data_IF_964515565930
#
_entry.id   IF_964515565930
#
_cell.length_a   1.000
_cell.length_b   1.000
_cell.length_c   1.000
_cell.angle_alpha   90.00
_cell.angle_beta   90.00
_cell.angle_gamma   90.00
#
_symmetry.space_group_name_H-M   'P 1'
#
loop_
_entity.id
_entity.type
_entity.pdbx_description
1 polymer ?
#
# COMPACT_ATOMS: atom_id res chain seq x y z
N UNK A 1 10.07 -3.22 21.56
CA UNK A 1 8.87 -2.80 20.29
C UNK A 1 7.79 -2.46 20.53
N UNK A 2 7.38 -1.54 20.16
CA UNK A 2 6.09 -0.66 20.28
C UNK A 2 5.05 -1.12 18.75
N UNK A 3 4.43 -2.38 19.46
CA UNK A 3 3.02 -2.14 18.98
C UNK A 3 1.70 -1.02 18.26
N UNK A 4 1.58 -0.81 17.16
CA UNK A 4 0.34 0.25 16.96
C UNK A 4 -0.87 -0.78 16.44
N UNK A 5 -1.52 -0.15 17.58
CA UNK A 5 -3.20 -0.58 17.69
C UNK A 5 -4.13 0.33 16.80
N UNK A 6 -4.99 -0.42 15.48
CA UNK A 6 -6.27 0.39 15.20
C UNK A 6 -7.28 -0.67 15.16
N UNK A 7 -8.03 0.11 15.42
CA UNK A 7 -10.04 -0.94 15.11
C UNK A 7 -9.68 -2.19 15.84
N UNK A 8 -8.81 -2.60 16.89
CA UNK A 8 -8.60 -4.25 17.88
C UNK A 8 -7.75 -4.72 17.07
N UNK A 9 -7.07 -4.25 15.83
CA UNK A 9 -6.22 -5.16 14.39
C UNK A 9 -4.43 -4.73 14.99
N UNK A 10 -3.71 -5.38 15.35
CA UNK A 10 -2.41 -5.38 15.59
C UNK A 10 -2.10 -4.51 13.91
N UNK A 11 -1.65 -3.15 13.81
CA UNK A 11 -0.74 -2.15 12.90
C UNK A 11 0.78 -3.29 12.82
N UNK A 12 0.88 -4.32 12.69
CA UNK A 12 2.37 -4.95 12.63
C UNK A 12 2.91 -4.22 11.58
N UNK A 13 4.03 -3.65 11.25
CA UNK A 13 5.12 -3.17 10.49
C UNK A 13 5.81 -4.26 10.55
N UNK A 14 5.14 -5.27 10.17
CA UNK A 14 5.58 -6.90 10.15
C UNK A 14 6.51 -6.91 8.91
N UNK A 15 8.03 -6.70 9.32
CA UNK A 15 9.15 -6.92 8.62
C UNK A 15 9.28 -8.25 8.87
N UNK A 16 8.51 -9.18 8.82
CA UNK A 16 8.71 -10.57 9.00
C UNK A 16 7.42 -11.42 8.54
N UNK A 17 6.42 -11.07 8.14
CA UNK A 17 5.68 -12.02 6.93
C UNK A 17 6.29 -12.58 5.61
N UNK A 18 6.92 -13.39 5.25
CA UNK A 18 6.86 -13.48 3.68
C UNK A 18 5.98 -13.45 2.34
N UNK A 19 6.01 -12.21 1.67
CA UNK A 19 5.07 -12.24 0.95
C UNK A 19 4.99 -13.25 -0.33
N UNK A 20 6.24 -13.57 -0.42
CA UNK A 20 6.66 -14.35 -1.78
C UNK A 20 5.46 -15.42 -2.14
N UNK A 21 5.01 -15.89 -1.37
CA UNK A 21 3.61 -16.68 -1.44
C UNK A 21 2.62 -16.02 -2.08
N UNK A 22 2.03 -15.06 -1.82
CA UNK A 22 1.42 -14.16 -2.14
C UNK A 22 1.59 -13.39 -3.86
N UNK A 23 2.72 -13.34 -3.70
CA UNK A 23 3.30 -12.52 -4.87
C UNK A 23 3.20 -13.41 -6.06
N UNK A 24 3.79 -14.69 -5.64
CA UNK A 24 3.46 -15.98 -6.83
C UNK A 24 2.14 -16.01 -7.45
N UNK A 25 0.85 -16.54 -6.04
CA UNK A 25 -0.10 -16.84 -6.80
C UNK A 25 -0.74 -15.57 -7.58
N UNK A 26 -0.64 -14.29 -7.11
CA UNK A 26 -0.75 -13.20 -8.07
C UNK A 26 -0.07 -13.23 -9.77
N UNK A 27 0.83 -13.69 -9.66
CA UNK A 27 1.51 -13.53 -10.92
C UNK A 27 0.82 -14.81 -11.50
N UNK A 28 0.70 -15.89 -10.97
CA UNK A 28 -0.13 -17.03 -11.50
C UNK A 28 -1.59 -17.11 -12.32
N UNK A 29 -2.09 -16.02 -11.46
CA UNK A 29 -3.01 -15.54 -12.06
C UNK A 29 -3.08 -14.34 -13.36
N UNK A 30 -2.12 -14.26 -13.32
CA UNK A 30 -2.02 -13.04 -14.50
C UNK A 30 -1.63 -13.80 -15.95
N UNK A 31 -0.58 -14.68 -15.62
CA UNK A 31 0.14 -15.65 -16.74
C UNK A 31 -1.50 -16.11 -17.27
N UNK A 32 -2.26 -16.82 -16.36
CA UNK A 32 -3.71 -17.39 -16.73
C UNK A 32 -4.58 -16.79 -17.34
N UNK A 33 -4.79 -15.14 -16.84
CA UNK A 33 -5.46 -14.57 -17.64
C UNK A 33 -5.21 -14.18 -18.79
N UNK A 34 -3.51 -14.33 -19.25
CA UNK A 34 -3.03 -13.72 -20.01
C UNK A 34 -3.47 -14.90 -21.36
N UNK A 35 -2.95 -16.07 -20.53
CA UNK A 35 -3.34 -17.73 -21.65
C UNK A 35 -4.84 -17.29 -21.81
N UNK A 36 -6.03 -17.21 -21.03
CA UNK A 36 -7.34 -17.29 -21.26
C UNK A 36 -7.67 -16.15 -22.19
N UNK A 37 -7.31 -14.92 -22.21
CA UNK A 37 -7.71 -14.14 -23.60
C UNK A 37 -6.97 -14.23 -24.74
N UNK A 38 -5.19 -14.83 -24.95
CA UNK A 38 -5.04 -15.38 -26.24
C UNK A 38 -5.56 -16.18 -26.50
N UNK A 39 -6.79 -17.58 -25.59
CA UNK A 39 -7.47 -18.52 -26.09
C UNK A 39 -8.87 -17.50 -26.70
N UNK A 40 -9.30 -16.87 -25.81
CA UNK A 40 -10.60 -15.97 -26.52
C UNK A 40 -10.57 -15.16 -27.86
N UNK A 41 -9.01 -14.80 -27.99
CA UNK A 41 -8.48 -14.05 -29.28
C UNK A 41 -8.54 -15.43 -30.58
N UNK A 42 -8.14 -16.39 -30.08
CA UNK A 42 -8.22 -17.38 -30.99
C UNK A 42 -9.13 -17.99 -31.44
N UNK A 43 -9.94 -17.24 -32.59
CA UNK A 43 -10.84 -17.98 -33.36
C UNK A 43 -11.67 -19.52 -33.70
N UNK A 44 -9.67 -20.55 -34.14
CA UNK A 44 -9.55 -21.32 -34.58
C UNK A 44 -10.12 -22.56 -33.72
N UNK A 45 -10.30 -22.08 -31.91
CA UNK A 45 -10.61 -23.10 -30.84
C UNK A 45 -12.24 -22.82 -30.40
N UNK A 46 -12.87 -23.94 -30.98
CA UNK A 46 -14.41 -24.02 -30.51
C UNK A 46 -14.72 -24.26 -29.08
N UNK A 47 -14.17 -24.77 -28.38
CA UNK A 47 -14.06 -25.12 -27.16
C UNK A 47 -13.59 -24.35 -25.92
N UNK A 48 -14.82 -23.58 -25.18
CA UNK A 48 -14.79 -22.84 -23.86
C UNK A 48 -14.23 -23.29 -22.97
N UNK A 49 -12.95 -22.65 -22.86
CA UNK A 49 -12.00 -23.31 -21.59
C UNK A 49 -12.17 -22.89 -20.37
N UNK A 50 -13.32 -23.82 -19.62
CA UNK A 50 -13.71 -23.75 -18.56
C UNK A 50 -12.89 -24.12 -17.23
N UNK A 51 -12.33 -24.68 -17.54
CA UNK A 51 -10.88 -25.67 -16.98
C UNK A 51 -9.99 -24.30 -16.02
N UNK A 52 -9.28 -23.43 -17.55
CA UNK A 52 -8.94 -22.59 -16.93
C UNK A 52 -9.55 -21.37 -15.98
N UNK A 53 -11.34 -21.02 -16.45
CA UNK A 53 -11.67 -20.19 -15.53
C UNK A 53 -11.91 -20.68 -13.92
N UNK A 54 -11.78 -22.06 -13.46
CA UNK A 54 -12.10 -22.63 -12.75
C UNK A 54 -10.75 -22.78 -11.71
N UNK A 55 -9.61 -23.11 -12.52
CA UNK A 55 -8.28 -22.75 -11.78
C UNK A 55 -8.22 -21.42 -11.57
N UNK A 56 -8.21 -20.10 -12.25
CA UNK A 56 -7.92 -18.79 -12.00
C UNK A 56 -8.89 -18.01 -10.69
N UNK A 57 -10.18 -18.60 -10.70
CA UNK A 57 -11.35 -18.45 -9.25
C UNK A 57 -10.37 -19.86 -8.36
N UNK A 58 -10.05 -20.36 -8.18
CA UNK A 58 -9.19 -21.23 -7.33
C UNK A 58 -8.33 -20.44 -6.87
N UNK A 59 -7.47 -19.92 -7.41
CA UNK A 59 -6.15 -18.91 -7.14
C UNK A 59 -7.10 -17.85 -6.94
N UNK A 60 -7.85 -17.18 -6.98
CA UNK A 60 -8.34 -16.24 -6.67
C UNK A 60 -8.60 -16.46 -4.95
N UNK A 61 -9.27 -17.61 -5.00
CA UNK A 61 -10.31 -17.25 -3.40
C UNK A 61 -8.57 -18.47 -2.57
N UNK A 62 -7.60 -18.71 -3.22
CA UNK A 62 -6.63 -19.05 -2.02
C UNK A 62 -5.72 -17.67 -1.91
N UNK A 63 -6.01 -16.53 -2.98
CA UNK A 63 -5.02 -15.03 -2.70
C UNK A 63 -5.72 -14.62 -1.54
N UNK A 64 -6.99 -14.54 -1.17
CA UNK A 64 -7.81 -13.89 -0.73
C UNK A 64 -7.95 -14.65 1.02
N UNK A 65 -8.19 -16.05 1.16
CA UNK A 65 -7.31 -16.47 2.59
C UNK A 65 -6.35 -16.46 2.77
N UNK A 66 -5.10 -16.01 1.53
CA UNK A 66 -3.71 -15.80 2.48
C UNK A 66 -3.86 -14.05 2.85
N UNK A 67 -4.72 -13.11 2.63
CA UNK A 67 -4.25 -12.04 2.70
C UNK A 67 -4.85 -11.32 4.09
N UNK A 68 -5.98 -11.84 4.80
CA UNK A 68 -6.61 -11.45 5.92
C UNK A 68 -6.04 -10.74 7.06
N UNK A 69 -5.15 -10.32 7.16
CA UNK A 69 -3.75 -9.74 8.05
C UNK A 69 -3.14 -8.78 6.96
N UNK A 70 -3.39 -8.27 6.20
CA UNK A 70 -2.81 -7.01 4.99
C UNK A 70 -3.91 -6.11 4.98
N UNK A 71 -3.76 -5.12 5.33
CA UNK A 71 -4.84 -3.62 5.28
C UNK A 71 -3.70 -3.24 3.92
N UNK A 72 -4.11 -2.79 3.08
CA UNK A 72 -3.94 -1.29 2.26
C UNK A 72 -4.72 0.05 2.35
N UNK A 73 -3.88 0.83 2.93
CA UNK A 73 -4.78 2.02 2.61
C UNK A 73 -5.55 2.12 1.55
N UNK A 74 -7.06 3.30 1.82
CA UNK A 74 -7.73 3.32 0.62
C UNK A 74 -7.28 3.95 -0.24
N UNK A 75 -6.73 5.49 0.28
CA UNK A 75 -5.86 6.36 -0.10
C UNK A 75 -5.06 5.88 -1.50
N UNK A 76 -4.22 5.06 -0.86
CA UNK A 76 -3.04 4.35 -1.95
C UNK A 76 -4.12 3.75 -2.97
N UNK A 77 -4.66 2.59 -2.71
CA UNK A 77 -5.70 1.75 -3.95
C UNK A 77 -6.17 2.73 -4.48
N UNK A 78 -6.53 3.77 -4.45
CA UNK A 78 -7.66 4.29 -5.41
C UNK A 78 -6.22 5.51 -6.20
N UNK A 79 -5.03 5.92 -5.99
CA UNK A 79 -4.13 6.76 -5.87
C UNK A 79 -3.76 5.84 -7.37
N UNK A 80 -3.29 4.49 -7.11
CA UNK A 80 -2.54 3.52 -8.35
C UNK A 80 -3.72 2.85 -8.94
N UNK A 81 -4.89 3.07 -8.62
CA UNK A 81 -6.54 2.79 -9.85
C UNK A 81 -6.66 4.15 -10.68
N UNK A 82 -6.41 5.34 -10.30
CA UNK A 82 -6.30 6.60 -10.84
C UNK A 82 -5.38 6.76 -12.04
N UNK A 83 -3.84 6.77 -11.21
CA UNK A 83 -2.77 6.90 -11.85
C UNK A 83 -1.86 5.58 -12.58
N UNK A 84 -2.13 4.52 -12.07
CA UNK A 84 -1.71 3.13 -13.05
C UNK A 84 -0.01 3.55 -12.34
N UNK A 85 0.34 4.51 -11.23
CA UNK A 85 1.94 4.28 -10.81
C UNK A 85 1.67 3.99 -9.20
N UNK A 86 2.77 3.31 -8.59
CA UNK A 86 2.60 3.08 -7.10
C UNK A 86 3.79 3.40 -6.40
N UNK A 87 5.06 3.70 -7.25
CA UNK A 87 5.70 4.69 -6.49
C UNK A 87 5.69 6.31 -6.38
N UNK A 88 4.63 7.06 -7.69
CA UNK A 88 4.59 8.21 -6.96
C UNK A 88 3.34 8.21 -5.99
N UNK A 89 3.07 7.30 -5.61
CA UNK A 89 1.99 7.72 -4.10
C UNK A 89 3.02 8.09 -3.03
N UNK A 90 4.24 7.12 -2.96
CA UNK A 90 4.88 6.99 -2.14
C UNK A 90 5.99 8.73 -2.07
N UNK A 91 6.33 8.91 -3.16
CA UNK A 91 6.82 10.30 -3.53
C UNK A 91 6.41 11.55 -2.84
N UNK A 92 4.97 11.47 -3.00
CA UNK A 92 4.21 12.42 -2.41
C UNK A 92 3.88 12.44 -0.92
N UNK A 93 3.58 11.17 -0.20
CA UNK A 93 3.76 11.19 0.79
C UNK A 93 5.06 11.35 1.33
N UNK A 94 6.38 11.26 0.92
CA UNK A 94 7.44 11.34 1.56
C UNK A 94 8.16 13.42 1.08
N UNK A 95 6.94 13.78 0.50
CA UNK A 95 7.67 15.16 0.36
C UNK A 95 6.50 16.23 0.97
N UNK A 96 5.47 15.27 1.67
CA UNK A 96 3.68 15.80 2.36
C UNK A 96 4.79 15.86 4.11
N UNK A 97 5.79 14.66 4.18
CA UNK A 97 5.92 14.56 5.42
C UNK A 97 7.60 15.33 5.88
N UNK A 98 8.17 15.59 4.83
CA UNK A 98 9.15 16.48 4.86
C UNK A 98 8.65 18.20 4.51
N UNK A 99 7.82 18.45 4.27
CA UNK A 99 6.94 19.76 4.30
C UNK A 99 6.35 19.94 5.91
N UNK A 100 5.99 19.02 6.89
CA UNK A 100 5.44 18.78 7.76
C UNK A 100 6.48 18.89 8.71
N UNK A 101 7.29 18.49 8.37
CA UNK A 101 9.17 18.52 9.47
C UNK A 101 9.00 19.91 9.44
N UNK A 102 9.39 20.39 8.14
CA UNK A 102 10.27 21.82 8.20
C UNK A 102 9.22 22.87 8.74
N UNK A 103 7.66 22.63 8.75
CA UNK A 103 6.76 23.15 9.20
C UNK A 103 6.58 23.26 10.93
N UNK A 104 7.22 21.91 11.89
CA UNK A 104 7.16 22.27 13.16
C UNK A 104 8.51 22.30 13.23
N UNK A 105 9.31 22.54 12.78
CA UNK A 105 10.56 23.26 12.69
C UNK A 105 10.91 24.48 12.97
N UNK A 106 10.35 24.99 12.20
CA UNK A 106 9.77 26.55 12.30
C UNK A 106 8.83 27.10 13.37
N UNK A 107 7.62 26.06 13.61
CA UNK A 107 7.41 26.55 14.88
C UNK A 107 7.83 26.40 15.90
N UNK A 108 8.85 25.22 16.20
CA UNK A 108 9.70 25.31 17.32
C UNK A 108 10.66 26.49 17.60
N UNK A 109 11.27 26.54 16.46
CA UNK A 109 12.44 28.38 16.34
C UNK A 109 11.63 29.49 16.86
N UNK A 110 10.06 28.84 16.50
CA UNK A 110 9.33 30.70 16.43
C UNK A 110 8.80 30.31 18.16
N UNK A 111 9.13 29.74 18.97
CA UNK A 111 8.13 29.38 20.26
C UNK A 111 10.30 29.70 21.01
N UNK A 112 10.98 29.51 20.69
CA UNK A 112 12.28 29.04 21.01
C UNK A 112 12.59 30.92 21.36
N UNK A 113 12.54 31.28 19.84
CA UNK A 113 12.45 33.04 19.89
C UNK A 113 11.61 33.99 20.93
N UNK A 114 10.60 33.06 21.08
CA UNK A 114 9.66 33.64 21.97
C UNK A 114 10.09 33.79 23.44
N UNK A 115 10.23 32.57 24.25
CA UNK A 115 10.65 32.00 24.85
C UNK A 115 12.02 33.23 25.36
N UNK A 116 13.05 33.08 24.85
CA UNK A 116 14.16 33.86 24.79
C UNK A 116 13.62 35.48 24.97
N UNK A 117 12.91 35.93 24.64
CA UNK A 117 12.24 37.39 24.45
C UNK A 117 11.67 37.52 26.29
N UNK A 118 10.70 36.71 26.31
CA UNK A 118 10.22 36.93 27.84
C UNK A 118 11.06 36.31 28.57
N UNK A 119 12.26 35.27 29.02
CA UNK A 119 13.26 34.96 30.16
C UNK A 119 14.25 36.67 30.20
N UNK A 120 14.67 37.37 28.96
CA UNK A 120 14.86 38.68 28.68
C UNK A 120 14.30 39.33 28.91
N UNK A 121 13.06 39.04 29.43
CA UNK A 121 12.28 40.81 30.46
C UNK A 121 11.74 40.44 31.31
N UNK A 122 12.08 39.38 32.00
CA UNK A 122 11.82 39.01 33.86
C UNK A 122 13.40 39.92 34.43
N UNK A 123 14.58 39.91 33.57
CA UNK A 123 15.66 40.25 33.80
C UNK A 123 15.96 41.43 34.20
N UNK A 124 14.95 42.35 33.68
CA UNK A 124 15.00 43.95 33.45
C UNK A 124 13.96 44.19 34.64
#
# INVERSE_FOLDING_TARGET
MRSYMRNGLRIGFAKEASTDRIEAISLEIAKKLELLSNICDNKSISEFPVGLIKEVVGLCNDLRDLTPHYDMPAEYVNYVGENGDVLGYFERSEDSVKGEETRIINKRKTFDAFRSMVEKMEEI
#
